data_IF_251103722222
#
_entry.id   IF_251103722222
#
_cell.length_a   1.000
_cell.length_b   1.000
_cell.length_c   1.000
_cell.angle_alpha   90.00
_cell.angle_beta   90.00
_cell.angle_gamma   90.00
#
_symmetry.space_group_name_H-M   'P 1'
#
loop_
_entity.id
_entity.type
_entity.pdbx_description
1 polymer ?
#
# COMPACT_ATOMS: atom_id res chain seq x y z
N UNK A 1 -19.81 18.06 9.97
CA UNK A 1 -19.29 17.33 9.21
C UNK A 1 -18.31 16.04 10.07
N UNK A 2 -18.68 15.09 9.86
CA UNK A 2 -17.97 13.75 10.73
C UNK A 2 -16.34 13.82 10.04
N UNK A 3 -15.62 14.00 10.94
CA UNK A 3 -14.22 14.08 9.96
C UNK A 3 -13.92 12.50 9.64
N UNK A 4 -14.58 11.55 8.64
CA UNK A 4 -14.48 10.54 8.32
C UNK A 4 -12.84 10.23 8.16
N UNK A 5 -12.24 8.91 8.58
CA UNK A 5 -10.72 8.70 9.33
C UNK A 5 -9.93 8.56 7.47
N UNK A 6 -9.92 9.69 6.82
CA UNK A 6 -9.92 9.34 4.83
C UNK A 6 -8.08 9.51 5.22
N UNK A 7 -7.47 8.28 4.83
CA UNK A 7 -6.52 8.04 4.98
C UNK A 7 -5.24 8.00 5.68
N UNK A 8 -6.41 8.04 7.38
CA UNK A 8 -5.12 7.95 8.63
C UNK A 8 -5.39 6.31 8.59
N UNK A 9 -5.62 5.24 8.22
CA UNK A 9 -5.21 3.69 8.45
C UNK A 9 -4.26 3.83 6.91
N UNK A 10 -3.96 4.65 5.83
CA UNK A 10 -3.22 3.78 4.91
C UNK A 10 -1.49 4.83 5.17
N UNK A 11 -2.00 5.91 6.13
CA UNK A 11 -0.76 6.52 6.96
C UNK A 11 -0.13 5.42 8.14
N UNK A 12 -1.31 5.01 8.80
CA UNK A 12 -0.63 3.80 9.75
C UNK A 12 -0.06 2.48 8.62
N UNK A 13 -0.79 2.08 8.26
CA UNK A 13 0.22 0.89 7.17
C UNK A 13 1.24 1.21 7.13
N UNK A 14 1.47 2.07 6.20
CA UNK A 14 2.51 2.91 5.47
C UNK A 14 3.96 2.93 6.91
N UNK A 15 3.77 3.42 7.89
CA UNK A 15 4.40 3.07 8.59
C UNK A 15 5.08 1.75 9.51
N UNK A 16 4.09 1.44 9.86
CA UNK A 16 4.11 -0.10 10.17
C UNK A 16 4.85 -0.98 9.36
N UNK A 17 4.48 -0.82 7.61
CA UNK A 17 4.87 -1.51 7.54
C UNK A 17 6.13 -0.90 6.70
N UNK A 18 6.32 0.40 6.61
CA UNK A 18 7.93 0.91 6.46
C UNK A 18 8.83 0.37 7.58
N UNK A 19 8.46 0.62 9.16
CA UNK A 19 9.50 0.13 9.94
C UNK A 19 10.13 -1.41 9.68
N UNK A 20 8.84 -2.22 9.87
CA UNK A 20 8.45 -3.56 9.63
C UNK A 20 10.13 -3.81 8.23
N UNK A 21 9.56 -3.55 7.06
CA UNK A 21 10.51 -3.30 6.32
C UNK A 21 12.27 -3.02 6.11
N UNK A 22 11.83 -1.58 7.09
CA UNK A 22 13.39 -0.65 7.20
C UNK A 22 13.87 -2.12 8.16
N UNK A 23 13.69 -3.07 8.72
CA UNK A 23 14.10 -3.92 9.80
C UNK A 23 15.37 -5.04 9.00
N UNK A 24 14.69 -5.27 7.87
CA UNK A 24 15.51 -5.99 6.52
C UNK A 24 16.81 -4.51 5.75
N UNK A 25 16.59 -3.42 6.05
CA UNK A 25 17.93 -2.85 5.50
C UNK A 25 17.67 -1.62 4.56
N UNK A 26 18.44 -0.94 4.30
CA UNK A 26 18.50 0.22 3.08
C UNK A 26 17.91 -0.43 1.61
N UNK A 27 18.50 -1.27 1.51
CA UNK A 27 18.03 -1.86 0.48
C UNK A 27 16.91 -2.52 0.06
N UNK A 28 16.21 -3.33 1.16
CA UNK A 28 14.30 -2.98 1.25
C UNK A 28 13.63 -2.29 1.10
N UNK A 29 14.13 -0.85 2.22
CA UNK A 29 13.40 0.45 2.18
C UNK A 29 13.20 1.05 1.17
N UNK A 30 14.37 1.25 0.31
CA UNK A 30 14.25 1.35 -1.00
C UNK A 30 13.74 0.86 -2.10
N UNK A 31 13.64 -0.39 -2.45
CA UNK A 31 12.94 -1.43 -3.16
C UNK A 31 11.51 -1.46 -3.03
N UNK A 32 11.24 -1.22 -1.69
CA UNK A 32 9.51 -0.95 -1.20
C UNK A 32 8.97 0.37 -1.72
N UNK A 33 9.54 1.39 -1.37
CA UNK A 33 8.92 2.68 -2.15
C UNK A 33 8.89 2.43 -3.92
N UNK A 34 9.90 1.79 -4.40
CA UNK A 34 9.95 1.75 -5.88
C UNK A 34 8.77 0.65 -6.01
N UNK A 35 8.74 -0.57 -5.27
CA UNK A 35 7.54 -1.69 -5.57
C UNK A 35 6.24 -1.04 -5.17
N UNK A 36 6.23 0.07 -4.33
CA UNK A 36 4.86 0.94 -3.90
C UNK A 36 4.18 1.65 -5.03
N UNK A 37 5.15 2.16 -5.71
CA UNK A 37 4.74 3.15 -6.48
C UNK A 37 4.24 2.36 -7.91
N UNK A 38 5.06 1.27 -8.06
CA UNK A 38 4.38 0.63 -9.48
C UNK A 38 2.61 -0.22 -9.31
N UNK A 39 2.84 -0.96 -7.63
CA UNK A 39 2.11 -1.68 -7.43
C UNK A 39 0.43 -0.74 -7.37
N UNK A 40 1.04 0.22 -6.73
CA UNK A 40 0.04 1.24 -6.68
C UNK A 40 -0.68 1.95 -7.76
N UNK A 41 -0.22 2.36 -8.90
CA UNK A 41 -0.45 2.66 -10.18
C UNK A 41 -1.04 1.52 -11.06
N UNK A 42 -0.72 0.36 -10.75
CA UNK A 42 -1.77 -0.91 -10.98
C UNK A 42 -3.14 -1.04 -10.21
N UNK A 43 -3.07 -1.04 -8.69
CA UNK A 43 -4.10 -1.32 -7.85
C UNK A 43 -4.88 -0.23 -8.15
N UNK A 44 -4.71 1.58 -8.45
CA UNK A 44 -5.61 2.40 -8.50
C UNK A 44 -6.40 2.11 -9.74
N UNK A 45 -6.03 1.49 -11.04
CA UNK A 45 -6.68 1.21 -12.38
C UNK A 45 -7.69 -0.07 -11.87
N UNK A 46 -6.71 -1.23 -11.24
CA UNK A 46 -7.80 -2.20 -11.12
C UNK A 46 -8.64 -2.27 -10.12
N UNK A 47 -8.36 -1.22 -8.92
CA UNK A 47 -10.07 -0.91 -8.00
C UNK A 47 -10.83 -0.21 -8.80
N UNK A 48 -10.18 0.59 -9.75
CA UNK A 48 -11.17 1.61 -10.17
C UNK A 48 -12.56 0.74 -11.51
N UNK A 49 -11.73 -0.31 -11.96
CA UNK A 49 -12.54 -1.06 -12.75
C UNK A 49 -13.67 -1.66 -12.46
N UNK A 50 -13.18 -2.38 -10.98
CA UNK A 50 -14.00 -3.88 -10.44
C UNK A 50 -14.53 -2.63 -9.16
N UNK A 51 -14.22 -1.72 -8.58
CA UNK A 51 -14.59 -0.81 -7.58
C UNK A 51 -15.64 -1.78 -6.61
N UNK A 52 -15.47 -2.76 -5.59
CA UNK A 52 -16.55 -3.47 -4.92
C UNK A 52 -17.59 -2.54 -3.95
N UNK A 53 -17.16 -1.74 -3.90
CA UNK A 53 -18.04 -0.58 -2.86
C UNK A 53 -18.15 0.85 -3.45
N UNK A 54 -18.69 0.36 -4.75
CA UNK A 54 -19.84 1.16 -5.44
C UNK A 54 -21.14 1.78 -5.04
N UNK A 55 -21.95 0.69 -4.51
CA UNK A 55 -22.74 1.00 -3.91
C UNK A 55 -22.48 0.91 -2.47
N UNK A 56 -21.70 1.30 -2.01
CA UNK A 56 -21.53 2.46 -0.62
C UNK A 56 -21.08 3.65 -0.08
N UNK A 57 -20.90 4.78 0.47
CA UNK A 57 -21.27 5.31 0.91
C UNK A 57 -18.92 6.00 0.65
N UNK A 58 -18.51 4.95 0.42
CA UNK A 58 -17.20 5.35 -0.34
C UNK A 58 -16.44 4.99 -1.51
N UNK A 59 -17.89 5.10 -2.17
CA UNK A 59 -17.74 4.79 -3.63
C UNK A 59 -16.48 5.91 -4.07
N UNK A 60 -15.95 4.64 -5.22
CA UNK A 60 -14.67 5.63 -5.70
C UNK A 60 -13.19 6.14 -4.67
N UNK A 61 -13.66 5.76 -3.46
CA UNK A 61 -11.89 5.62 -2.73
C UNK A 61 -11.00 4.25 -2.24
N UNK A 62 -10.00 4.47 -3.28
CA UNK A 62 -9.15 3.30 -3.45
C UNK A 62 -8.36 3.00 -1.83
N UNK A 63 -8.74 1.74 -1.36
CA UNK A 63 -7.51 1.15 -0.15
C UNK A 63 -6.51 0.83 -0.60
N UNK A 64 -5.27 1.75 0.51
CA UNK A 64 -4.29 1.69 -0.46
C UNK A 64 -3.35 0.52 0.51
N UNK A 65 -3.81 0.42 1.70
CA UNK A 65 -3.25 -0.85 2.92
C UNK A 65 -2.70 -1.89 2.01
N UNK A 66 -3.80 -2.67 1.56
CA UNK A 66 -2.97 -4.10 0.72
C UNK A 66 -2.16 -3.82 -0.04
N UNK A 67 -1.64 -2.60 -0.99
CA UNK A 67 -0.93 -2.40 -2.33
C UNK A 67 0.34 -1.93 -1.24
N UNK A 68 0.55 -1.67 0.24
CA UNK A 68 1.36 -1.26 0.84
C UNK A 68 1.39 -2.65 1.40
N UNK A 69 1.49 -3.18 2.08
CA UNK A 69 1.84 -4.94 2.47
C UNK A 69 2.54 -5.64 1.63
N UNK A 70 1.58 -5.61 0.13
CA UNK A 70 1.99 -6.29 -0.69
C UNK A 70 3.30 -6.47 -1.30
N UNK A 71 3.69 -4.61 -1.46
CA UNK A 71 4.97 -4.56 -1.64
C UNK A 71 6.18 -4.62 -0.75
N UNK A 72 5.62 -4.60 0.69
CA UNK A 72 6.64 -4.75 1.45
C UNK A 72 7.25 -5.91 1.62
N UNK A 73 5.86 -6.71 1.44
CA UNK A 73 6.29 -8.18 1.18
C UNK A 73 7.29 -8.79 -0.01
N UNK A 74 6.95 -8.43 -1.36
CA UNK A 74 7.93 -8.33 -2.51
C UNK A 74 9.45 -7.47 -2.25
N UNK A 75 9.13 -6.81 -1.20
CA UNK A 75 10.77 -5.89 -1.69
C UNK A 75 11.78 -6.72 -0.57
N UNK A 76 11.32 -7.11 0.90
CA UNK A 76 11.69 -8.22 1.36
C UNK A 76 12.27 -9.12 0.64
N UNK A 77 11.14 -10.03 0.00
CA UNK A 77 11.76 -11.17 -0.94
C UNK A 77 12.88 -11.08 -1.62
N UNK A 78 12.46 -10.31 -2.55
CA UNK A 78 13.21 -9.76 -3.52
C UNK A 78 14.86 -9.44 -2.45
N UNK A 79 14.88 -8.43 -1.90
CA UNK A 79 16.11 -8.51 -1.26
C UNK A 79 16.77 -9.31 -0.42
N UNK A 80 15.72 -10.52 0.05
CA UNK A 80 16.49 -11.65 0.62
C UNK A 80 17.30 -12.87 -0.27
N UNK A 81 16.54 -12.46 -1.54
CA UNK A 81 17.27 -13.84 -2.56
C UNK A 81 18.35 -12.79 -3.56
N UNK A 82 18.75 -11.69 -3.51
CA UNK A 82 19.94 -10.60 -4.12
C UNK A 82 20.86 -9.94 -3.02
#
# INVERSE_FOLDING_TARGET
AKPGNLGFGDVTATLLVGLAVGMFGLRAMVGWWIAMSLIGFVWIKAWLRFDPQRDTRFAGRTPFAPAIVAAGAISVIICAFC
#
